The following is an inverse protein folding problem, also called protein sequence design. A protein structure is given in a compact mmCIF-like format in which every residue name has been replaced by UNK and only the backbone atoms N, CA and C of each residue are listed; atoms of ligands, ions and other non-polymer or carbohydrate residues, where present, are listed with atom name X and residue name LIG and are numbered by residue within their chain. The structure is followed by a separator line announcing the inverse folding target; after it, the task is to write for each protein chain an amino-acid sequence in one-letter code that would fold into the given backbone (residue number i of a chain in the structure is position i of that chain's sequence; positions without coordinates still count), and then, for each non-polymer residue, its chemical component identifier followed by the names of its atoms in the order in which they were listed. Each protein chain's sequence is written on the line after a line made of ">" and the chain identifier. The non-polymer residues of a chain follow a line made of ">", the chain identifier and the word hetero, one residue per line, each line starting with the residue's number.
data_IF_440144441527
#
_entry.id   IF_440144441527
#
_cell.length_a   1.000
_cell.length_b   1.000
_cell.length_c   1.000
_cell.angle_alpha   90.00
_cell.angle_beta   90.00
_cell.angle_gamma   90.00
#
_symmetry.space_group_name_H-M   'P 1'
#
loop_
_entity.id
_entity.type
_entity.pdbx_description
1 polymer ?
#
# COMPACT_ATOMS: atom_id res chain seq x y z
N UNK A 1 -0.48 -42.15 -8.26
CA UNK A 1 -0.06 -41.00 -9.14
C UNK A 1 -0.44 -40.19 -8.21
N UNK A 2 0.00 -39.55 -7.57
CA UNK A 2 -1.19 -38.24 -6.89
C UNK A 2 -0.34 -37.03 -7.51
N UNK A 3 -1.24 -36.09 -8.26
CA UNK A 3 -1.15 -34.72 -8.50
C UNK A 3 -0.78 -33.92 -7.61
N UNK A 4 -0.42 -32.91 -7.69
CA UNK A 4 0.09 -31.71 -6.39
C UNK A 4 -1.42 -31.14 -6.84
N UNK A 5 -2.65 -30.77 -6.01
CA UNK A 5 -3.17 -30.02 -5.91
C UNK A 5 -2.53 -28.53 -6.50
N UNK A 6 -2.73 -28.02 -7.32
CA UNK A 6 -2.24 -26.62 -7.54
C UNK A 6 -3.02 -25.30 -6.10
N UNK A 7 -2.34 -25.73 -5.14
CA UNK A 7 -2.22 -24.71 -4.26
C UNK A 7 -2.07 -23.39 -4.64
N UNK A 8 -3.21 -22.70 -4.90
CA UNK A 8 -3.23 -21.25 -5.49
C UNK A 8 -2.37 -20.42 -4.63
N UNK A 9 -1.03 -19.78 -4.75
CA UNK A 9 -0.55 -19.38 -4.39
C UNK A 9 -0.87 -18.44 -2.84
N UNK A 10 -0.88 -17.61 -1.76
CA UNK A 10 -1.21 -16.89 -1.06
C UNK A 10 -1.68 -15.73 -2.13
N UNK A 11 -2.21 -15.05 -2.63
CA UNK A 11 -2.39 -13.94 -3.02
C UNK A 11 -2.40 -13.12 -2.13
N UNK A 12 -0.87 -12.54 -1.88
CA UNK A 12 -0.07 -12.03 -1.12
C UNK A 12 -0.66 -10.72 -0.96
N UNK A 13 -0.92 -10.29 0.80
CA UNK A 13 -1.29 -9.02 0.57
C UNK A 13 -0.40 -7.64 0.55
N UNK A 14 -0.90 -7.27 -0.35
CA UNK A 14 0.01 -5.98 -0.64
C UNK A 14 0.03 -4.98 0.46
N UNK A 15 0.88 -4.79 1.28
CA UNK A 15 0.77 -3.79 2.23
C UNK A 15 1.31 -2.04 1.72
N UNK A 16 0.37 -1.20 2.72
CA UNK A 16 1.48 0.70 2.61
C UNK A 16 3.00 0.31 2.21
N UNK A 17 3.29 -0.43 2.59
CA UNK A 17 5.10 -0.50 2.80
C UNK A 17 5.69 -0.95 1.16
N UNK A 18 4.74 -1.89 0.97
CA UNK A 18 5.21 -2.11 -0.48
C UNK A 18 4.78 -0.90 -1.61
N UNK A 19 4.40 0.00 -1.30
CA UNK A 19 3.57 1.17 -2.31
C UNK A 19 4.13 2.68 -2.20
N UNK A 20 4.95 2.26 -0.61
CA UNK A 20 5.06 3.77 0.10
C UNK A 20 6.97 3.75 -0.47
N UNK A 21 6.87 5.55 -1.28
CA UNK A 21 8.18 5.95 -1.87
C UNK A 21 9.00 6.20 -0.27
N UNK A 22 9.75 5.89 0.38
CA UNK A 22 10.65 6.54 0.99
C UNK A 22 11.76 7.36 0.76
N UNK A 23 12.03 8.95 1.25
CA UNK A 23 13.44 9.69 1.28
C UNK A 23 13.82 9.86 2.32
N UNK A 24 15.25 10.01 2.37
CA UNK A 24 16.06 10.62 3.39
C UNK A 24 15.88 12.06 3.57
N UNK A 25 16.30 12.62 4.50
CA UNK A 25 16.14 14.18 4.81
C UNK A 25 17.43 14.57 3.37
N UNK A 26 18.15 14.12 3.08
CA UNK A 26 19.48 14.77 2.74
C UNK A 26 18.64 14.05 0.72
N UNK A 27 17.98 13.27 0.76
CA UNK A 27 17.31 13.46 -0.65
C UNK A 27 16.12 13.91 -0.68
N UNK A 28 15.18 14.47 0.38
CA UNK A 28 14.38 15.26 0.17
C UNK A 28 14.51 16.88 0.12
N UNK A 29 15.48 17.12 0.44
CA UNK A 29 16.51 18.61 0.21
C UNK A 29 16.73 18.53 -1.19
N UNK A 30 16.76 17.47 -1.88
CA UNK A 30 17.21 17.97 -3.67
C UNK A 30 16.16 17.77 -4.32
N UNK A 31 14.55 17.41 -3.86
CA UNK A 31 13.56 17.88 -4.31
C UNK A 31 13.55 18.79 -5.19
N UNK A 32 13.16 18.72 -6.36
CA UNK A 32 12.11 20.03 -6.58
C UNK A 32 10.96 20.30 -6.22
N UNK A 33 10.48 21.34 -6.33
CA UNK A 33 8.67 21.30 -5.82
C UNK A 33 7.44 20.55 -6.61
N UNK A 34 7.94 19.95 -7.68
CA UNK A 34 6.75 18.90 -8.72
C UNK A 34 7.58 17.81 -8.18
N UNK A 35 8.39 17.57 -7.76
CA UNK A 35 8.93 15.95 -7.26
C UNK A 35 7.89 16.03 -5.46
N UNK A 36 7.91 16.91 -4.85
CA UNK A 36 7.57 17.16 -3.67
C UNK A 36 5.92 16.99 -3.85
N UNK A 37 5.11 17.81 -4.52
CA UNK A 37 4.19 17.43 -5.48
C UNK A 37 3.73 15.96 -5.53
N UNK A 38 4.42 15.63 -6.35
CA UNK A 38 4.03 13.77 -7.02
C UNK A 38 4.24 12.99 -5.51
N UNK A 39 5.18 13.06 -5.03
CA UNK A 39 5.34 12.15 -3.65
C UNK A 39 4.40 12.70 -2.92
N UNK A 40 3.64 13.77 -2.60
CA UNK A 40 2.26 14.27 -1.66
C UNK A 40 0.98 13.57 -2.42
N UNK A 41 0.67 13.66 -3.79
CA UNK A 41 -0.35 13.04 -4.75
C UNK A 41 -0.66 11.68 -3.92
N UNK A 42 0.82 11.04 -4.67
CA UNK A 42 0.57 9.44 -4.97
C UNK A 42 0.81 9.07 -2.90
N UNK A 43 1.03 9.79 -1.88
CA UNK A 43 1.16 9.29 -0.60
C UNK A 43 -0.03 9.25 -0.29
N UNK A 44 -0.86 10.19 -0.73
CA UNK A 44 -2.18 10.52 0.12
C UNK A 44 -3.20 9.81 -0.68
N UNK A 45 -3.16 8.84 -2.33
CA UNK A 45 -3.86 8.43 -2.31
C UNK A 45 -3.83 6.67 -2.13
N UNK A 46 -2.49 6.40 -1.54
CA UNK A 46 -2.00 5.44 -1.11
C UNK A 46 -2.55 5.33 0.09
N UNK A 47 -2.57 6.28 0.92
CA UNK A 47 -2.73 6.59 2.57
C UNK A 47 -4.74 6.05 2.35
N UNK A 48 -5.34 6.95 1.86
CA UNK A 48 -6.89 6.70 1.64
C UNK A 48 -6.85 5.13 1.09
N UNK A 49 -6.14 4.39 0.06
CA UNK A 49 -6.61 3.05 0.11
C UNK A 49 -6.53 2.50 1.16
N UNK A 50 -5.34 2.34 1.91
CA UNK A 50 -5.13 1.45 2.71
C UNK A 50 -6.39 1.71 4.20
N UNK A 51 -6.22 3.24 4.42
CA UNK A 51 -7.35 3.44 5.06
C UNK A 51 -9.04 2.65 4.55
N UNK A 52 -9.34 2.49 3.38
CA UNK A 52 -10.29 1.97 3.16
C UNK A 52 -10.31 0.57 3.16
N UNK A 53 -9.11 -0.03 2.84
CA UNK A 53 -9.16 -1.37 2.97
C UNK A 53 -9.49 -1.55 4.55
N UNK A 54 -8.33 -1.09 5.65
CA UNK A 54 -8.85 -1.24 6.94
C UNK A 54 -9.97 -0.81 7.12
N UNK A 55 -11.00 -0.36 6.66
CA UNK A 55 -11.99 0.16 7.34
C UNK A 55 -13.24 -1.20 6.36
N UNK A 56 -12.98 -1.94 5.95
CA UNK A 56 -13.82 -2.63 4.63
C UNK A 56 -13.85 -3.91 5.52
N UNK A 57 -12.42 -4.27 5.91
CA UNK A 57 -11.61 -5.21 6.76
C UNK A 57 -12.66 -5.41 8.55
N UNK A 58 -13.03 -4.38 9.01
CA UNK A 58 -13.85 -3.97 10.01
C UNK A 58 -15.06 -5.02 9.87
N UNK A 59 -15.23 -6.47 10.66
CA UNK A 59 -16.48 -6.98 10.69
C UNK A 59 -17.87 -5.77 11.12
N UNK A 60 -18.53 -5.72 10.35
CA UNK A 60 -19.48 -5.12 10.78
C UNK A 60 -20.34 -6.21 11.65
N UNK A 61 -20.50 -5.46 13.20
CA UNK A 61 -21.26 -6.00 14.19
C UNK A 61 -22.68 -6.27 13.49
N UNK A 62 -23.05 -7.76 13.39
CA UNK A 62 -24.33 -7.99 13.03
C UNK A 62 -24.97 -8.08 13.87
N UNK A 63 -25.89 -6.72 14.52
CA UNK A 63 -27.13 -6.08 15.34
C UNK A 63 -28.15 -6.91 14.94
#
# INVERSE_FOLDING_TARGET
>A
MVAPALTDPPQGSVTFEDVAVYFSWEEWCLLDEVQIHLYLDVMVENFALVCMLGKALTPTPIL
#
